data_IF_437223786302
#
_entry.id   IF_437223786302
#
_cell.length_a   1.000
_cell.length_b   1.000
_cell.length_c   1.000
_cell.angle_alpha   90.00
_cell.angle_beta   90.00
_cell.angle_gamma   90.00
#
_symmetry.space_group_name_H-M   'P 1'
#
loop_
_entity.id
_entity.type
_entity.pdbx_description
1 polymer ?
#
# COMPACT_ATOMS: atom_id res chain seq x y z
N UNK A 1 10.82 11.78 -16.01
CA UNK A 1 11.36 10.91 -15.37
C UNK A 1 10.70 10.12 -14.39
N UNK A 2 10.87 8.71 -14.31
CA UNK A 2 10.13 7.90 -13.58
C UNK A 2 11.00 7.75 -12.92
N UNK A 3 9.80 7.88 -11.28
CA UNK A 3 10.52 7.75 -9.98
C UNK A 3 10.85 5.99 -9.66
N UNK A 4 10.74 5.73 -8.04
CA UNK A 4 9.95 4.41 -7.76
C UNK A 4 8.97 4.96 -6.99
N UNK A 5 8.20 5.99 -6.78
CA UNK A 5 7.50 6.27 -6.46
C UNK A 5 6.32 6.93 -7.32
N UNK A 6 4.67 6.78 -7.15
CA UNK A 6 3.71 7.04 -7.93
C UNK A 6 3.41 8.22 -8.36
N UNK A 7 4.43 9.33 -8.01
CA UNK A 7 4.36 10.57 -8.60
C UNK A 7 5.18 10.65 -10.31
N UNK A 8 3.83 11.51 -11.10
CA UNK A 8 4.24 11.85 -11.88
C UNK A 8 5.12 13.69 -11.90
N UNK A 9 6.44 12.99 -12.74
CA UNK A 9 7.43 13.98 -12.18
C UNK A 9 7.68 15.26 -13.48
N UNK A 10 7.01 16.54 -13.26
CA UNK A 10 7.03 17.64 -14.22
C UNK A 10 8.53 18.33 -13.94
N UNK A 11 9.27 19.06 -15.12
CA UNK A 11 9.98 20.17 -14.83
C UNK A 11 9.96 21.15 -15.97
N UNK A 12 9.83 22.64 -15.09
CA UNK A 12 9.33 23.59 -16.18
C UNK A 12 11.02 24.04 -16.66
N UNK A 13 10.97 24.41 -17.97
CA UNK A 13 11.85 24.92 -18.77
C UNK A 13 12.42 25.83 -18.08
N UNK A 14 14.31 25.90 -18.11
CA UNK A 14 15.09 26.39 -17.44
C UNK A 14 14.87 26.46 -15.86
N UNK A 15 13.50 25.83 -15.39
CA UNK A 15 13.95 25.70 -13.75
C UNK A 15 14.68 24.68 -13.07
N UNK A 16 15.38 25.22 -12.34
CA UNK A 16 17.10 24.26 -11.40
C UNK A 16 16.29 23.25 -10.94
N UNK A 17 14.99 22.69 -10.89
CA UNK A 17 13.90 21.57 -9.81
C UNK A 17 13.49 20.98 -10.43
N UNK A 18 12.72 19.95 -10.11
CA UNK A 18 11.31 19.32 -10.56
C UNK A 18 10.54 19.34 -9.58
N UNK A 19 8.83 18.85 -9.79
CA UNK A 19 8.06 18.80 -9.09
C UNK A 19 7.21 17.64 -9.08
N UNK A 20 6.72 16.95 -8.63
CA UNK A 20 5.96 15.62 -8.74
C UNK A 20 4.58 15.72 -8.01
N UNK A 21 3.39 15.26 -9.04
CA UNK A 21 1.98 15.49 -8.53
C UNK A 21 1.83 13.66 -8.16
N UNK A 22 0.80 13.41 -7.34
CA UNK A 22 0.56 11.91 -6.93
C UNK A 22 -0.86 11.82 -7.01
N UNK A 23 -1.61 11.10 -7.79
CA UNK A 23 -3.04 11.59 -8.00
C UNK A 23 -3.99 10.16 -7.07
N UNK A 24 -3.79 9.99 -5.77
CA UNK A 24 -4.31 8.75 -4.83
C UNK A 24 -5.58 8.32 -5.37
N UNK A 25 -6.15 9.01 -5.69
CA UNK A 25 -8.00 8.92 -6.05
C UNK A 25 -8.35 9.18 -7.58
N UNK A 26 -8.07 9.97 -8.48
CA UNK A 26 -8.48 10.09 -10.05
C UNK A 26 -8.07 9.29 -10.54
N UNK A 27 -6.78 9.06 -10.32
CA UNK A 27 -5.87 7.87 -11.02
C UNK A 27 -4.91 7.25 -10.36
N UNK A 28 -5.25 5.89 -9.43
CA UNK A 28 -4.81 5.40 -8.72
C UNK A 28 -3.54 4.46 -9.14
N UNK A 29 -2.89 4.09 -8.74
CA UNK A 29 -1.19 3.07 -9.14
C UNK A 29 -1.83 1.96 -8.70
N UNK A 30 -2.42 1.29 -7.87
CA UNK A 30 -2.59 0.16 -7.93
C UNK A 30 -1.97 -0.94 -8.39
N UNK A 31 -2.35 -0.91 -9.89
CA UNK A 31 -1.64 -2.02 -10.81
C UNK A 31 -0.37 -2.05 -11.18
N UNK A 32 0.16 -1.11 -10.46
CA UNK A 32 1.74 -1.15 -10.62
C UNK A 32 2.36 -1.30 -8.99
N UNK A 33 1.30 -1.30 -8.31
CA UNK A 33 2.17 -0.94 -6.79
C UNK A 33 2.82 -2.53 -6.08
N UNK A 34 3.91 -2.10 -6.05
CA UNK A 34 4.82 -3.38 -5.28
C UNK A 34 5.44 -3.63 -4.13
N UNK A 35 4.76 -2.07 -3.21
CA UNK A 35 4.70 -2.70 -1.86
C UNK A 35 3.95 -3.63 -1.08
N UNK A 36 4.57 -3.58 -0.22
CA UNK A 36 4.09 -4.53 1.52
C UNK A 36 4.87 -3.65 2.74
N UNK A 37 4.55 -3.62 3.75
CA UNK A 37 4.38 -3.24 4.66
C UNK A 37 4.48 -3.79 6.05
N UNK A 38 5.26 -3.76 6.90
CA UNK A 38 5.63 -4.04 8.14
C UNK A 38 5.53 -3.05 9.37
N UNK A 39 4.54 -3.64 10.10
CA UNK A 39 4.02 -2.89 11.11
C UNK A 39 5.14 -3.01 12.15
N UNK A 40 5.15 -2.06 13.15
CA UNK A 40 5.84 -2.28 14.43
C UNK A 40 5.53 -3.28 15.19
N UNK A 41 4.46 -3.65 15.82
CA UNK A 41 3.93 -4.65 16.24
C UNK A 41 3.73 -6.26 15.30
N UNK A 42 4.18 -5.74 14.14
CA UNK A 42 4.84 -7.35 13.54
C UNK A 42 3.24 -7.88 12.83
N UNK A 43 2.72 -7.16 11.89
CA UNK A 43 2.08 -7.36 11.28
C UNK A 43 2.51 -6.84 9.76
N UNK A 44 2.13 -8.02 8.73
CA UNK A 44 2.43 -7.51 7.17
C UNK A 44 0.91 -6.85 6.45
N UNK A 45 1.24 -5.96 6.03
CA UNK A 45 -0.22 -5.23 5.08
C UNK A 45 0.33 -5.27 3.50
N UNK A 46 -0.85 -5.90 2.90
CA UNK A 46 -0.63 -6.09 1.25
C UNK A 46 -1.19 -4.07 0.58
N UNK A 47 -1.65 -3.55 1.62
CA UNK A 47 -2.76 -2.38 1.42
C UNK A 47 -2.33 -1.59 2.35
N UNK A 48 -1.95 -0.18 1.95
CA UNK A 48 -2.23 0.89 3.04
C UNK A 48 -3.59 1.48 3.54
N UNK A 49 -4.77 1.10 2.48
CA UNK A 49 -6.00 1.76 2.45
C UNK A 49 -7.31 0.53 3.27
N UNK A 50 -6.57 -0.92 3.23
CA UNK A 50 -7.56 -1.85 4.09
C UNK A 50 -7.49 -2.73 4.91
N UNK A 51 -8.01 -2.63 5.90
CA UNK A 51 -7.82 -3.32 7.31
C UNK A 51 -7.09 -4.68 7.42
N UNK A 52 -6.81 -5.68 6.24
CA UNK A 52 -6.33 -6.87 6.43
C UNK A 52 -5.02 -6.71 6.83
N UNK A 53 -4.40 -7.42 7.92
CA UNK A 53 -2.95 -7.69 7.89
C UNK A 53 -2.96 -8.95 8.87
N UNK A 54 -1.54 -9.44 8.66
CA UNK A 54 -1.22 -10.84 9.12
C UNK A 54 0.12 -10.70 9.98
N UNK A 55 -0.51 -11.44 11.11
CA UNK A 55 0.85 -11.40 12.19
C UNK A 55 1.79 -12.52 12.00
N UNK A 56 2.94 -11.69 11.51
CA UNK A 56 4.14 -12.75 11.56
C UNK A 56 5.03 -12.88 12.53
N UNK A 57 4.72 -12.53 13.47
CA UNK A 57 5.69 -12.59 14.45
C UNK A 57 5.62 -13.87 15.14
N UNK A 58 4.95 -14.90 15.33
CA UNK A 58 5.07 -16.59 16.02
C UNK A 58 5.91 -17.35 15.07
N UNK A 59 6.31 -16.87 13.81
CA UNK A 59 6.81 -17.10 12.82
C UNK A 59 8.05 -16.95 12.48
N UNK A 60 8.73 -15.40 13.18
CA UNK A 60 9.84 -15.40 12.67
C UNK A 60 11.06 -16.07 13.15
N UNK A 61 11.60 -16.33 14.39
CA UNK A 61 12.32 -17.37 15.13
C UNK A 61 12.40 -18.64 14.36
N UNK A 62 11.50 -19.71 14.76
CA UNK A 62 11.42 -20.81 14.42
C UNK A 62 10.34 -21.68 13.53
N UNK A 63 9.99 -20.86 12.26
CA UNK A 63 9.39 -21.46 11.39
C UNK A 63 9.42 -20.91 10.25
N UNK A 64 10.68 -20.44 9.71
CA UNK A 64 10.80 -19.81 8.08
C UNK A 64 10.05 -20.28 7.28
N UNK A 65 9.85 -21.79 6.95
CA UNK A 65 8.79 -22.44 5.82
C UNK A 65 7.18 -21.60 6.23
N UNK A 66 6.33 -21.45 7.47
CA UNK A 66 5.11 -20.99 7.49
C UNK A 66 5.36 -19.13 7.67
N UNK A 67 6.71 -18.71 7.63
CA UNK A 67 6.86 -17.60 7.27
C UNK A 67 6.50 -17.01 5.85
N UNK A 68 7.20 -17.59 4.96
CA UNK A 68 7.15 -17.35 3.67
C UNK A 68 5.70 -17.76 3.58
N UNK A 69 4.87 -18.85 4.27
CA UNK A 69 3.56 -19.12 2.86
C UNK A 69 3.05 -18.06 3.85
N UNK A 70 3.14 -17.10 4.86
CA UNK A 70 2.14 -16.25 5.27
C UNK A 70 2.54 -14.94 4.35
N UNK A 71 3.84 -14.87 4.12
CA UNK A 71 4.32 -13.85 2.95
C UNK A 71 3.31 -14.04 1.99
N UNK A 72 3.74 -14.88 1.37
CA UNK A 72 2.56 -15.29 0.09
C UNK A 72 1.67 -14.93 -0.24
N UNK A 73 0.82 -15.28 1.21
CA UNK A 73 -0.62 -15.11 1.81
C UNK A 73 -1.00 -13.76 1.57
N UNK A 74 -0.42 -13.16 1.82
CA UNK A 74 -0.59 -11.44 2.13
C UNK A 74 -0.44 -10.74 0.61
N UNK A 75 0.47 -11.46 -0.25
CA UNK A 75 0.80 -11.02 -1.38
C UNK A 75 -0.51 -11.59 -2.44
N UNK A 76 -0.89 -12.81 -2.19
CA UNK A 76 -2.32 -13.20 -2.18
C UNK A 76 -3.30 -12.43 -2.26
N UNK A 77 -3.93 -11.62 -1.21
CA UNK A 77 -4.39 -11.41 -0.51
C UNK A 77 -4.57 -10.08 -1.36
N UNK A 78 -3.50 -9.54 -1.73
CA UNK A 78 -3.30 -7.95 -2.37
C UNK A 78 -4.21 -7.62 -3.09
N UNK A 79 -5.06 -6.91 -2.47
CA UNK A 79 -6.28 -6.59 -3.22
C UNK A 79 -6.24 -5.27 -4.63
N UNK A 80 -6.55 -5.65 -5.73
CA UNK A 80 -6.91 -4.94 -7.27
C UNK A 80 -6.21 -3.22 -6.74
N UNK A 81 -8.05 -2.92 -6.32
CA UNK A 81 -7.76 -1.51 -5.88
C UNK A 81 -8.08 -1.12 -4.59
N UNK A 82 -7.82 0.28 -4.33
CA UNK A 82 -8.05 0.80 -2.94
C UNK A 82 -9.51 1.56 -2.57
N UNK A 83 -9.83 1.63 -3.76
CA UNK A 83 -11.47 2.08 -4.34
C UNK A 83 -11.90 3.28 -3.31
N UNK A 84 -10.75 4.44 -3.61
CA UNK A 84 -11.13 5.28 -2.77
C UNK A 84 -12.17 6.42 -3.68
N UNK A 85 -12.31 6.28 -4.80
CA UNK A 85 -13.06 6.63 -5.72
C UNK A 85 -14.79 6.21 -5.58
N UNK A 86 -14.68 5.58 -5.11
CA UNK A 86 -15.70 4.81 -4.98
C UNK A 86 -16.43 5.21 -3.84
N UNK A 87 -15.89 5.26 -2.22
CA UNK A 87 -15.95 5.65 -1.43
C UNK A 87 -16.33 7.17 -1.37
N UNK A 88 -16.00 8.15 -1.92
CA UNK A 88 -16.38 9.38 -2.17
C UNK A 88 -17.78 9.70 -2.81
N UNK A 89 -17.63 8.70 -3.62
CA UNK A 89 -19.16 8.55 -4.27
C UNK A 89 -20.44 8.10 -3.17
N UNK A 90 -20.40 7.66 -2.07
CA UNK A 90 -20.61 6.66 -1.20
C UNK A 90 -21.70 5.87 -1.63
N UNK A 91 -20.69 4.50 -2.61
CA UNK A 91 -21.13 3.37 -3.49
C UNK A 91 -20.12 2.25 -1.88
N UNK A 92 -20.34 1.34 -2.49
CA UNK A 92 -20.12 0.17 -1.35
C UNK A 92 -18.50 -0.10 -1.98
N UNK A 93 -17.95 -0.42 -0.84
CA UNK A 93 -16.11 -1.32 -1.24
C UNK A 93 -16.13 -2.75 -0.97
N UNK A 94 -15.75 -3.13 -1.60
CA UNK A 94 -14.82 -4.67 -1.45
C UNK A 94 -14.71 -5.06 0.06
N UNK A 95 -13.96 -4.40 0.46
CA UNK A 95 -13.39 -3.92 1.69
C UNK A 95 -13.51 -3.30 2.98
N UNK A 96 -12.94 -3.62 4.04
CA UNK A 96 -13.30 -2.42 4.74
C UNK A 96 -11.85 -1.02 5.01
N UNK A 97 -12.01 0.22 4.96
CA UNK A 97 -11.07 0.41 5.36
C UNK A 97 -10.23 0.31 7.13
N UNK A 98 -9.15 0.67 6.76
CA UNK A 98 -8.19 0.51 7.93
C UNK A 98 -8.22 1.62 8.72
N UNK A 99 -8.29 0.95 10.23
CA UNK A 99 -8.16 1.73 11.30
C UNK A 99 -7.20 2.36 11.97
N UNK A 100 -6.20 1.89 11.21
CA UNK A 100 -5.02 1.99 11.74
C UNK A 100 -4.69 3.55 10.64
N UNK A 101 -3.98 4.79 11.51
CA UNK A 101 -3.10 5.84 10.53
C UNK A 101 -2.07 5.40 9.96
N UNK A 102 -1.62 6.63 9.11
CA UNK A 102 -0.65 6.39 8.59
C UNK A 102 0.90 6.54 9.44
N UNK A 103 1.29 6.89 10.24
CA UNK A 103 2.14 7.18 11.29
C UNK A 103 2.47 5.29 11.92
N UNK A 104 1.38 4.90 12.37
CA UNK A 104 1.06 3.36 12.48
C UNK A 104 1.57 2.25 11.85
N UNK A 105 1.51 2.67 10.44
CA UNK A 105 1.90 1.66 9.15
C UNK A 105 3.14 2.35 8.31
N UNK A 106 4.01 2.84 9.06
CA UNK A 106 4.87 3.12 8.40
C UNK A 106 5.18 4.30 7.61
N UNK A 107 4.17 5.11 7.92
CA UNK A 107 3.77 6.32 6.61
C UNK A 107 5.45 7.32 6.64
#
# INVERSE_FOLDING_TARGET
MKGNGPSENYRIKGAKGTFGLIHPVSSHFCASCNRLRLTADGYIKACLYWDEELNIRPYIQNNPEELMKIVQQSIDNKPESHEMALKLQDEDTSHKPTWRRMSQIGG
#
